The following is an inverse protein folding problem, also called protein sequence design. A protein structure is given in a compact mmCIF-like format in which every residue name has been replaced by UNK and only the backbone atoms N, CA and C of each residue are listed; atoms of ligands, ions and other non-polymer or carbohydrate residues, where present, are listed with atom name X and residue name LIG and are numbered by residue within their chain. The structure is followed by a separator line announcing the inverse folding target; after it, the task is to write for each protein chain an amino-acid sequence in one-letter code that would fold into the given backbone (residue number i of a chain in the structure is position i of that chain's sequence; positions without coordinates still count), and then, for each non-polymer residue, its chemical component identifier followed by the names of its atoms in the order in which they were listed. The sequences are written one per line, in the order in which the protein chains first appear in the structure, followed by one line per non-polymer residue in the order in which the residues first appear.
data_IF_759252100031
#
_entry.id   IF_759252100031
#
_cell.length_a   1.000
_cell.length_b   1.000
_cell.length_c   1.000
_cell.angle_alpha   90.00
_cell.angle_beta   90.00
_cell.angle_gamma   90.00
#
_symmetry.space_group_name_H-M   'P 1'
#
loop_
_entity.id
_entity.type
_entity.pdbx_description
1 polymer ?
#
# COMPACT_ATOMS: atom_id res chain seq x y z
N UNK A 1 3.84 -14.59 4.80
CA UNK A 1 3.74 -14.18 3.16
C UNK A 1 4.58 -12.80 3.10
N UNK A 2 5.86 -12.95 2.15
CA UNK A 2 6.51 -11.67 2.22
C UNK A 2 6.42 -11.03 0.90
N UNK A 3 6.05 -9.69 0.82
CA UNK A 3 5.94 -8.76 0.06
C UNK A 3 7.52 -8.17 -0.28
N UNK A 4 7.97 -8.84 -1.76
CA UNK A 4 9.09 -8.87 -2.69
C UNK A 4 9.31 -7.64 -3.40
N UNK A 5 8.06 -6.60 -3.88
CA UNK A 5 8.03 -5.71 -4.67
C UNK A 5 6.53 -4.78 -3.84
N UNK A 6 6.89 -3.59 -4.18
CA UNK A 6 5.59 -2.15 -4.06
C UNK A 6 6.05 -1.67 -5.18
N UNK A 7 4.54 -1.48 -5.39
CA UNK A 7 4.71 -0.21 -6.73
C UNK A 7 3.25 0.74 -6.24
N UNK A 8 3.64 1.93 -6.75
CA UNK A 8 2.35 3.03 -6.38
C UNK A 8 2.40 3.52 -7.27
N UNK A 9 1.18 3.35 -8.28
CA UNK A 9 0.44 4.31 -9.81
C UNK A 9 -0.59 4.85 -9.46
N UNK A 10 -1.34 5.78 -10.23
CA UNK A 10 -2.64 6.33 -10.55
C UNK A 10 -2.55 7.19 -9.56
N UNK A 11 -1.26 8.37 -8.93
CA UNK A 11 -1.56 8.87 -7.53
C UNK A 11 -2.66 10.14 -8.35
N UNK A 12 -2.98 10.45 -7.70
CA UNK A 12 -4.25 11.79 -7.72
C UNK A 12 -4.28 12.28 -6.14
N UNK A 13 -5.03 13.62 -5.94
CA UNK A 13 -5.19 14.41 -4.81
C UNK A 13 -6.64 14.70 -5.50
N UNK A 14 -7.63 14.23 -4.74
CA UNK A 14 -9.09 14.68 -5.13
C UNK A 14 -9.39 15.81 -4.14
N UNK A 15 -9.63 17.17 -4.52
CA UNK A 15 -9.97 18.24 -3.92
C UNK A 15 -10.94 18.37 -2.96
N UNK A 16 -12.05 17.74 -3.68
CA UNK A 16 -13.67 17.73 -3.12
C UNK A 16 -13.68 16.81 -1.59
N UNK A 17 -12.66 15.95 -1.77
CA UNK A 17 -12.79 15.02 -0.61
C UNK A 17 -12.04 15.23 0.68
N UNK A 18 -10.92 16.34 0.06
CA UNK A 18 -9.69 16.36 0.66
C UNK A 18 -8.42 15.38 0.88
N UNK A 19 -8.38 13.88 0.12
CA UNK A 19 -7.54 12.73 0.19
C UNK A 19 -6.93 12.46 -1.11
N UNK A 20 -5.77 12.11 -0.67
CA UNK A 20 -4.82 11.28 -1.38
C UNK A 20 -5.17 10.44 -1.87
N UNK A 21 -5.27 9.65 -3.29
CA UNK A 21 -5.56 8.66 -3.49
C UNK A 21 -4.22 7.83 -4.08
N UNK A 22 -4.23 6.66 -4.26
CA UNK A 22 -3.28 6.07 -4.99
C UNK A 22 -3.38 4.36 -4.96
N UNK A 23 -3.16 3.87 -6.10
CA UNK A 23 -2.94 2.20 -6.01
C UNK A 23 -1.91 1.61 -5.80
N UNK A 24 -1.96 0.51 -4.51
CA UNK A 24 -0.75 0.06 -4.01
C UNK A 24 -0.50 -1.17 -4.79
N UNK A 25 0.56 -1.79 -5.32
CA UNK A 25 0.38 -3.06 -5.92
C UNK A 25 1.46 -3.67 -4.76
N UNK A 26 1.36 -4.60 -4.25
CA UNK A 26 2.27 -5.47 -3.50
C UNK A 26 2.34 -6.79 -4.33
N UNK A 27 3.77 -6.93 -4.61
CA UNK A 27 4.32 -8.55 -5.31
C UNK A 27 4.37 -9.40 -4.25
N UNK A 28 3.76 -10.47 -3.95
CA UNK A 28 4.07 -11.60 -3.25
C UNK A 28 4.27 -12.73 -4.17
N UNK A 29 4.88 -13.87 -3.52
CA UNK A 29 5.54 -15.21 -4.13
C UNK A 29 4.79 -15.77 -4.80
N UNK A 30 3.40 -15.82 -4.84
CA UNK A 30 2.28 -16.38 -5.12
C UNK A 30 1.65 -15.58 -6.25
N UNK A 31 1.20 -14.54 -5.79
CA UNK A 31 0.69 -13.36 -6.00
C UNK A 31 0.64 -12.25 -6.19
N UNK A 32 -0.29 -11.40 -6.94
CA UNK A 32 -0.18 -9.41 -6.65
C UNK A 32 -1.43 -9.49 -6.13
N UNK A 33 -1.12 -8.29 -5.00
CA UNK A 33 -2.27 -7.78 -4.27
C UNK A 33 -2.36 -6.17 -4.71
N UNK A 34 -3.25 -5.91 -5.48
CA UNK A 34 -3.60 -4.51 -5.96
C UNK A 34 -4.98 -3.87 -4.35
N UNK A 35 -3.99 -2.44 -3.95
CA UNK A 35 -4.94 -2.20 -2.88
C UNK A 35 -5.00 -0.41 -3.40
N UNK A 36 -6.57 -0.23 -3.28
CA UNK A 36 -6.56 1.23 -3.18
C UNK A 36 -6.78 1.90 -2.17
N UNK A 37 -5.66 2.95 -2.10
CA UNK A 37 -5.45 3.78 -0.86
C UNK A 37 -5.70 4.79 -0.87
N UNK A 38 -6.33 4.90 0.22
CA UNK A 38 -6.64 6.90 0.32
C UNK A 38 -6.21 7.17 1.48
N UNK A 39 -5.67 8.18 1.48
CA UNK A 39 -5.06 9.13 2.79
C UNK A 39 -5.90 10.53 3.00
N UNK A 40 -6.24 10.46 4.07
CA UNK A 40 -7.29 12.03 4.69
C UNK A 40 -5.73 12.45 4.79
N UNK A 41 -5.34 13.03 4.31
CA UNK A 41 -4.01 14.61 4.17
C UNK A 41 -4.67 15.82 3.72
N UNK A 42 -3.99 17.01 4.17
CA UNK A 42 -4.14 18.18 3.57
C UNK A 42 -3.31 17.81 2.29
N UNK A 43 -3.61 18.79 0.86
CA UNK A 43 -3.02 19.46 -0.10
C UNK A 43 -1.25 19.19 -0.37
N UNK A 44 -0.70 18.65 -0.38
CA UNK A 44 0.49 18.59 -0.88
C UNK A 44 1.01 17.07 -0.98
N UNK A 45 3.00 17.02 -1.69
CA UNK A 45 3.21 15.56 -2.14
C UNK A 45 3.21 14.55 -1.14
N UNK A 46 2.44 13.59 -0.79
CA UNK A 46 2.07 12.67 0.58
C UNK A 46 3.55 11.62 -0.44
N UNK A 47 4.10 11.50 1.29
CA UNK A 47 5.25 10.25 1.58
C UNK A 47 4.72 9.42 0.55
N UNK A 48 5.23 8.18 -0.09
CA UNK A 48 5.47 7.16 -0.39
C UNK A 48 5.08 5.87 0.83
N UNK A 49 5.87 6.42 2.05
CA UNK A 49 5.43 5.43 2.90
C UNK A 49 3.94 5.38 3.14
N UNK A 50 3.42 6.51 3.57
CA UNK A 50 1.98 6.50 3.99
C UNK A 50 1.05 5.88 3.44
N UNK A 51 1.08 5.73 1.71
CA UNK A 51 0.45 4.61 1.17
C UNK A 51 0.91 3.33 1.26
N UNK A 52 2.14 2.66 1.89
CA UNK A 52 2.77 1.92 1.97
C UNK A 52 1.72 1.25 3.58
N UNK A 53 2.39 2.31 4.27
CA UNK A 53 1.43 2.31 5.64
C UNK A 53 0.00 1.33 5.60
N UNK A 54 -0.72 2.23 4.33
CA UNK A 54 -2.31 1.98 4.79
C UNK A 54 -2.49 0.85 3.37
N UNK A 55 -1.54 0.16 2.51
CA UNK A 55 -1.51 -0.86 2.29
C UNK A 55 -1.78 -2.04 3.42
N UNK A 56 -0.29 -1.77 4.28
CA UNK A 56 -0.31 -3.07 5.11
C UNK A 56 -1.07 -3.05 6.26
N UNK A 57 -2.06 -1.85 6.18
CA UNK A 57 -3.14 -1.94 7.50
C UNK A 57 -4.29 -2.45 6.48
N UNK A 58 -4.69 -2.37 5.38
CA UNK A 58 -5.98 -3.30 4.80
C UNK A 58 -5.58 -4.52 4.53
N UNK A 59 -3.90 -5.10 3.84
CA UNK A 59 -3.70 -6.36 4.37
C UNK A 59 -3.79 -7.27 5.78
N UNK A 60 -3.49 -6.03 6.54
CA UNK A 60 -3.52 -7.04 7.76
C UNK A 60 -4.88 -7.54 8.43
N UNK A 61 -6.11 -6.66 7.16
CA UNK A 61 -7.61 -6.74 7.73
C UNK A 61 -8.35 -8.04 7.01
N UNK A 62 -7.39 -8.45 5.67
CA UNK A 62 -7.95 -9.31 4.91
C UNK A 62 -7.85 -10.90 6.22
N UNK A 63 -8.98 -11.71 5.78
CA UNK A 63 -9.15 -12.89 7.01
C UNK A 63 -8.32 -13.48 6.67
N UNK A 64 -6.98 -13.99 5.53
CA UNK A 64 -6.04 -14.85 5.32
C UNK A 64 -4.92 -14.36 6.51
N UNK A 65 -4.79 -13.21 6.73
CA UNK A 65 -3.98 -12.41 7.75
C UNK A 65 -4.37 -12.09 8.92
N UNK A 66 -5.46 -11.96 9.09
CA UNK A 66 -6.20 -11.95 10.55
C UNK A 66 -6.63 -12.83 11.15
N UNK A 67 -6.51 -14.19 10.81
CA UNK A 67 -6.82 -15.50 11.31
C UNK A 67 -5.52 -16.27 11.88
N UNK A 68 -4.64 -15.32 11.90
CA UNK A 68 -3.08 -15.55 12.56
C UNK A 68 -2.32 -16.43 11.22
N UNK A 69 -3.07 -17.08 10.65
CA UNK A 69 -2.55 -18.57 9.32
C UNK A 69 -1.57 -17.91 8.81
N UNK A 70 -1.09 -16.39 8.20
CA UNK A 70 -0.31 -16.10 7.68
C UNK A 70 0.31 -14.57 8.45
N UNK A 71 1.52 -14.49 8.63
CA UNK A 71 2.14 -13.71 9.15
C UNK A 71 2.34 -12.75 7.78
N UNK A 72 2.50 -11.23 7.83
CA UNK A 72 2.82 -10.89 6.55
C UNK A 72 4.56 -9.62 7.04
N UNK A 73 4.90 -9.48 6.41
CA UNK A 73 6.53 -9.56 6.18
C UNK A 73 6.88 -8.66 4.90
N UNK A 74 7.69 -7.26 5.18
CA UNK A 74 8.22 -6.88 4.14
C UNK A 74 9.66 -7.87 4.07
N UNK A 75 10.02 -7.91 2.39
CA UNK A 75 11.50 -8.31 2.44
C UNK A 75 12.61 -7.49 2.69
N UNK A 76 13.66 -7.28 3.16
CA UNK A 76 14.77 -6.21 3.54
C UNK A 76 15.40 -5.91 2.24
N UNK A 77 15.46 -4.79 2.13
CA UNK A 77 16.32 -3.59 1.14
C UNK A 77 15.15 -3.90 0.46
N UNK A 78 13.81 -3.69 0.48
CA UNK A 78 12.97 -3.32 -0.47
C UNK A 78 13.56 -1.91 -0.73
N UNK A 79 12.99 -1.68 -2.20
CA UNK A 79 13.57 0.16 -2.80
C UNK A 79 12.20 0.30 -2.12
N UNK A 80 12.56 2.07 -2.24
CA UNK A 80 11.10 2.81 -1.86
C UNK A 80 10.46 3.10 -3.15
N UNK A 81 9.25 2.91 -3.21
CA UNK A 81 8.36 2.98 -4.36
C UNK A 81 8.30 4.49 -4.50
N UNK A 82 8.72 4.62 -5.41
CA UNK A 82 7.90 6.15 -6.59
C UNK A 82 6.68 6.35 -6.78
N UNK A 83 6.27 7.77 -6.01
CA UNK A 83 5.25 7.82 -6.95
C UNK A 83 5.21 7.96 -7.99
N UNK A 84 4.36 7.17 -9.03
CA UNK A 84 4.26 7.47 -10.80
C UNK A 84 2.91 7.79 -10.74
#
# INVERSE_FOLDING_TARGET
MLVTGIEIAHYRYCPREARHLADVCLTLRDRVVTLFCALDLPPGKPDSDAFVDDAMRQMKRMPEVRSGRMTLRLAEGLAEPALV
#
